data_IF_101830461839
#
_entry.id   IF_101830461839
#
_cell.length_a   1.000
_cell.length_b   1.000
_cell.length_c   1.000
_cell.angle_alpha   90.00
_cell.angle_beta   90.00
_cell.angle_gamma   90.00
#
_symmetry.space_group_name_H-M   'P 1'
#
loop_
_entity.id
_entity.type
_entity.pdbx_description
1 polymer ?
#
# COMPACT_ATOMS: atom_id res chain seq x y z
N UNK A 1 -6.75 4.76 8.26
CA UNK A 1 -6.23 5.97 7.56
C UNK A 1 -7.47 5.52 6.44
N UNK A 2 -8.24 6.35 5.67
CA UNK A 2 -9.66 6.00 4.62
C UNK A 2 -8.63 6.47 3.66
N UNK A 3 -7.51 7.15 3.71
CA UNK A 3 -7.15 8.03 1.69
C UNK A 3 -5.43 8.46 1.93
N UNK A 4 -4.59 8.21 1.28
CA UNK A 4 -3.14 8.67 1.20
C UNK A 4 -3.42 9.98 0.99
N UNK A 5 -2.76 11.29 1.74
CA UNK A 5 -2.78 12.03 1.56
C UNK A 5 -2.04 12.76 1.03
N UNK A 6 -2.53 14.12 0.12
CA UNK A 6 -1.31 14.31 -1.07
C UNK A 6 -0.60 15.44 -0.19
N UNK A 7 0.13 15.64 0.75
CA UNK A 7 1.06 15.80 1.12
C UNK A 7 2.56 14.98 1.68
N UNK A 8 2.03 13.59 1.26
CA UNK A 8 2.86 12.29 0.86
C UNK A 8 3.86 13.08 -0.39
N UNK A 9 5.47 13.00 0.02
CA UNK A 9 6.46 13.35 -1.35
C UNK A 9 5.94 11.93 -1.97
N UNK A 10 6.14 12.22 -3.39
CA UNK A 10 5.58 11.27 -4.31
C UNK A 10 7.19 10.59 -4.90
N UNK A 11 8.35 11.27 -4.55
CA UNK A 11 9.39 10.64 -4.49
C UNK A 11 9.94 10.08 -3.51
N UNK A 12 8.92 9.57 -2.15
CA UNK A 12 9.05 8.33 -0.80
C UNK A 12 9.65 6.63 -1.90
N UNK A 13 10.31 6.66 -1.48
CA UNK A 13 10.94 4.87 -1.53
C UNK A 13 10.22 3.97 -0.47
N UNK A 14 9.57 4.34 0.53
CA UNK A 14 9.29 3.41 1.72
C UNK A 14 8.05 4.44 2.26
N UNK A 15 7.02 3.14 2.13
CA UNK A 15 5.29 3.51 3.02
C UNK A 15 5.54 2.55 3.62
N UNK A 16 5.11 2.89 5.50
CA UNK A 16 4.56 2.17 6.29
C UNK A 16 3.64 2.11 6.94
N UNK A 17 2.57 1.47 6.72
CA UNK A 17 1.18 0.88 6.95
C UNK A 17 1.13 0.09 7.95
N UNK A 18 1.90 -0.33 8.29
CA UNK A 18 1.86 -1.36 9.82
C UNK A 18 0.96 -1.46 10.47
N UNK A 19 0.40 -2.29 10.95
CA UNK A 19 -0.47 -1.95 12.69
C UNK A 19 -2.00 -0.92 12.39
N UNK A 20 -2.31 -0.90 11.36
CA UNK A 20 -3.66 0.17 10.86
C UNK A 20 -5.01 -1.17 10.65
N UNK A 21 -6.06 -0.57 10.52
CA UNK A 21 -7.31 -0.91 10.20
C UNK A 21 -7.83 -0.93 8.76
N UNK A 22 -6.82 -0.96 8.09
CA UNK A 22 -6.69 -1.12 6.27
C UNK A 22 -7.80 -2.23 6.26
N UNK A 23 -9.04 -2.23 5.42
CA UNK A 23 -9.94 -3.03 5.01
C UNK A 23 -10.10 -3.91 3.89
N UNK A 24 -9.50 -2.85 2.68
CA UNK A 24 -9.37 -3.15 1.56
C UNK A 24 -8.33 -1.98 0.76
N UNK A 25 -8.44 -2.92 -0.21
CA UNK A 25 -7.14 -2.10 -1.02
C UNK A 25 -7.85 -1.73 -2.50
N UNK A 26 -8.17 -0.84 -3.09
CA UNK A 26 -8.74 -0.57 -4.09
C UNK A 26 -7.83 -0.62 -5.63
N UNK A 27 -8.70 -0.16 -6.39
CA UNK A 27 -7.15 -0.04 -7.50
C UNK A 27 -6.36 1.51 -7.70
N UNK A 28 -5.31 0.92 -8.45
CA UNK A 28 -4.91 2.68 -8.41
C UNK A 28 -4.43 3.00 -6.92
N UNK A 29 -4.82 2.84 -5.90
CA UNK A 29 -4.51 3.00 -4.21
C UNK A 29 -2.87 3.59 -3.76
N UNK A 30 -2.28 2.95 -4.89
CA UNK A 30 -0.92 3.50 -4.83
C UNK A 30 -0.46 4.43 -5.85
N UNK A 31 -1.05 4.55 -6.71
CA UNK A 31 -0.57 4.74 -8.52
C UNK A 31 0.29 6.08 -8.02
N UNK A 32 0.35 7.35 -7.46
CA UNK A 32 1.26 8.30 -7.20
C UNK A 32 2.56 7.63 -6.76
N UNK A 33 2.98 6.69 -6.49
CA UNK A 33 4.29 6.46 -5.81
C UNK A 33 4.97 5.55 -6.65
N UNK A 34 5.15 6.12 -7.84
CA UNK A 34 6.38 5.25 -8.82
C UNK A 34 7.79 5.09 -8.50
N UNK A 35 8.02 5.88 -7.17
CA UNK A 35 9.49 5.32 -6.77
C UNK A 35 9.31 4.36 -5.56
N UNK A 36 8.45 3.94 -5.25
CA UNK A 36 8.16 3.56 -4.04
C UNK A 36 8.89 1.61 -4.35
N UNK A 37 9.92 1.25 -3.48
CA UNK A 37 10.32 0.11 -3.51
C UNK A 37 9.98 -0.90 -2.18
N UNK A 38 9.53 -0.32 -1.58
CA UNK A 38 8.91 -0.90 0.19
C UNK A 38 7.56 -0.72 0.57
N UNK A 39 6.76 -1.56 0.80
CA UNK A 39 5.45 -1.35 0.95
C UNK A 39 4.83 -2.54 2.23
N UNK A 40 4.94 -1.30 3.49
CA UNK A 40 4.66 -2.49 4.41
C UNK A 40 3.10 -2.49 4.99
N UNK A 41 2.55 -3.39 4.77
CA UNK A 41 0.82 -3.54 5.23
C UNK A 41 0.35 -4.45 6.02
N UNK A 42 1.17 -5.37 6.74
CA UNK A 42 1.24 -6.45 8.05
C UNK A 42 0.47 -5.71 9.03
N UNK A 43 0.10 -6.83 9.60
CA UNK A 43 -1.21 -6.51 10.98
C UNK A 43 -2.03 -5.23 10.61
N UNK A 44 -2.52 -5.84 9.59
CA UNK A 44 -3.95 -5.02 9.19
C UNK A 44 -5.00 -5.77 9.33
N UNK A 45 -6.54 -5.37 8.79
CA UNK A 45 -7.71 -5.90 8.36
C UNK A 45 -7.89 -6.56 6.50
N UNK A 46 -7.02 -6.46 6.09
CA UNK A 46 -7.31 -6.22 4.53
C UNK A 46 -8.06 -7.85 4.45
N UNK A 47 -9.35 -7.80 3.60
CA UNK A 47 -10.07 -8.73 2.95
C UNK A 47 -10.00 -8.60 1.61
N UNK A 48 -9.79 -7.65 1.05
CA UNK A 48 -10.15 -7.47 -0.02
C UNK A 48 -8.55 -7.00 -1.02
N UNK A 49 -8.05 -7.15 -2.38
CA UNK A 49 -7.03 -6.33 -2.90
C UNK A 49 -7.54 -6.45 -4.28
N UNK A 50 -7.30 -5.26 -4.80
CA UNK A 50 -7.72 -5.16 -6.14
C UNK A 50 -6.73 -5.77 -7.09
N UNK A 51 -6.84 -5.96 -8.07
CA UNK A 51 -5.55 -6.18 -8.86
C UNK A 51 -5.09 -5.43 -9.61
N UNK A 52 -5.37 -4.44 -9.71
CA UNK A 52 -4.86 -2.91 -10.59
C UNK A 52 -4.42 -2.30 -9.24
N UNK A 53 -4.16 -2.97 -8.08
CA UNK A 53 -3.99 -2.30 -6.91
C UNK A 53 -2.81 -1.57 -6.75
N UNK A 54 -1.53 -2.49 -7.20
CA UNK A 54 0.12 -2.13 -7.45
C UNK A 54 0.66 -2.12 -8.64
N UNK A 55 -0.33 -2.20 -9.61
CA UNK A 55 0.34 -1.64 -11.39
C UNK A 55 1.64 -0.71 -11.63
N UNK A 56 1.24 0.57 -11.14
CA UNK A 56 1.74 1.54 -10.95
C UNK A 56 3.30 1.54 -10.24
N UNK A 57 3.30 0.24 -9.26
CA UNK A 57 4.26 0.23 -8.24
C UNK A 57 5.51 -0.04 -8.91
N UNK A 58 6.06 0.11 -10.16
CA UNK A 58 6.95 -0.43 -11.10
C UNK A 58 8.54 -0.85 -10.41
N UNK A 59 8.94 -0.13 -9.51
CA UNK A 59 9.90 -0.29 -8.58
C UNK A 59 9.80 -0.88 -7.34
N UNK A 60 8.67 -1.65 -6.86
CA UNK A 60 8.30 -2.33 -6.27
C UNK A 60 9.45 -3.63 -5.84
N UNK A 61 9.80 -3.66 -4.20
CA UNK A 61 10.88 -4.93 -4.17
C UNK A 61 10.32 -5.93 -3.00
N UNK A 62 9.57 -5.03 -2.24
CA UNK A 62 9.30 -5.71 -0.85
C UNK A 62 7.76 -5.73 -0.35
N UNK A 63 7.13 -6.53 -0.51
CA UNK A 63 5.62 -6.14 -0.07
C UNK A 63 4.94 -6.82 1.19
N UNK A 64 4.90 -6.65 1.84
CA UNK A 64 4.38 -6.92 3.38
C UNK A 64 3.30 -6.42 3.64
N UNK A 65 2.60 -8.45 3.60
CA UNK A 65 1.12 -8.73 3.83
C UNK A 65 0.86 -9.45 5.34
N UNK A 66 1.41 -9.73 5.83
CA UNK A 66 1.54 -11.00 7.08
C UNK A 66 0.42 -10.43 7.95
N UNK A 67 -0.37 -11.21 8.76
CA UNK A 67 -1.25 -11.31 10.06
C UNK A 67 -2.00 -10.14 9.24
N UNK A 68 -2.88 -10.33 7.84
CA UNK A 68 -4.22 -9.95 7.81
C UNK A 68 -5.60 -10.83 7.98
N UNK A 69 -6.72 -10.09 7.52
CA UNK A 69 -7.83 -11.40 7.58
C UNK A 69 -8.56 -11.85 6.24
N UNK A 70 -7.74 -12.49 5.54
CA UNK A 70 -7.94 -12.51 4.12
C UNK A 70 -9.36 -13.00 4.04
#
# INVERSE_FOLDING_TARGET
LTKIHEDIPLNVTQIILRANSITNIGPNSFSKFTELTHLYLGFNKIRTINDAAFEALVKLKILILHINVW
#
